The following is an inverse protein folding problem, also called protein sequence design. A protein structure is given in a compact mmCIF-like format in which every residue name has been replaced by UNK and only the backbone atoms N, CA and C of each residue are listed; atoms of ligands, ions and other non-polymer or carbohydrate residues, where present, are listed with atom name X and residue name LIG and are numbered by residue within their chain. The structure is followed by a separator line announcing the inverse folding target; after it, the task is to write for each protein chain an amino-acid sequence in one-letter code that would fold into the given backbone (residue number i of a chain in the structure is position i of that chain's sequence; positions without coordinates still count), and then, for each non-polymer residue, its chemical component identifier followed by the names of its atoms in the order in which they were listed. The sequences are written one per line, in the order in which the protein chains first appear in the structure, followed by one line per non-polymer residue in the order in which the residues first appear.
data_IF_053824563210
#
_entry.id   IF_053824563210
#
_cell.length_a   1.000
_cell.length_b   1.000
_cell.length_c   1.000
_cell.angle_alpha   90.00
_cell.angle_beta   90.00
_cell.angle_gamma   90.00
#
_symmetry.space_group_name_H-M   'P 1'
#
loop_
_entity.id
_entity.type
_entity.pdbx_description
1 polymer ?
#
# COMPACT_ATOMS: atom_id res chain seq x y z
N UNK A 1 23.71 -7.60 -11.67
CA UNK A 1 23.40 -6.66 -10.36
C UNK A 1 21.68 -6.41 -10.37
N UNK A 2 21.44 -6.47 -9.63
CA UNK A 2 19.65 -6.62 -9.37
C UNK A 2 19.49 -5.34 -9.33
N UNK A 3 18.75 -4.44 -9.87
CA UNK A 3 18.37 -2.87 -9.58
C UNK A 3 16.98 -2.86 -10.06
N UNK A 4 15.85 -2.40 -8.91
CA UNK A 4 14.33 -2.62 -9.35
C UNK A 4 13.88 -1.17 -8.54
N UNK A 5 12.62 -1.35 -8.73
CA UNK A 5 12.10 0.16 -8.23
C UNK A 5 11.02 -0.89 -7.16
N UNK A 6 10.19 0.10 -6.47
CA UNK A 6 9.46 -0.50 -5.22
C UNK A 6 8.12 -0.02 -5.54
N UNK A 7 8.76 1.71 -5.86
CA UNK A 7 7.80 2.20 -5.98
C UNK A 7 8.11 3.67 -6.86
N UNK A 8 7.34 4.17 -8.15
CA UNK A 8 7.93 5.36 -9.03
C UNK A 8 6.49 6.27 -8.61
N UNK A 9 6.72 7.44 -8.78
CA UNK A 9 5.04 8.48 -9.09
C UNK A 9 5.97 10.28 -9.81
N UNK A 10 4.78 10.47 -10.33
CA UNK A 10 4.88 11.68 -10.50
C UNK A 10 4.31 13.04 -9.65
N UNK A 11 5.10 13.60 -9.15
CA UNK A 11 5.13 14.84 -8.06
C UNK A 11 5.54 16.09 -8.29
N UNK A 12 4.90 16.84 -8.45
CA UNK A 12 5.48 18.65 -8.87
C UNK A 12 5.95 18.59 -9.61
N UNK A 13 5.93 18.00 -10.91
CA UNK A 13 6.98 18.15 -12.31
C UNK A 13 8.25 17.10 -12.37
N UNK A 14 8.29 16.49 -11.52
CA UNK A 14 9.52 15.57 -11.64
C UNK A 14 8.86 14.03 -10.73
N UNK A 15 9.72 13.14 -11.59
CA UNK A 15 9.95 11.55 -11.23
C UNK A 15 10.28 11.30 -9.83
N UNK A 16 9.61 10.53 -8.67
CA UNK A 16 10.20 10.25 -7.95
C UNK A 16 10.29 8.75 -7.58
N UNK A 17 11.18 8.03 -7.50
CA UNK A 17 11.60 6.66 -7.51
C UNK A 17 12.22 6.10 -6.43
N UNK A 18 11.87 5.05 -5.83
CA UNK A 18 12.48 4.18 -4.68
C UNK A 18 12.47 2.56 -4.94
N UNK A 19 13.68 1.87 -4.57
CA UNK A 19 13.94 0.68 -4.89
C UNK A 19 15.25 0.14 -4.33
N UNK A 20 15.46 -0.74 -4.96
CA UNK A 20 17.09 -1.50 -4.64
C UNK A 20 17.94 -1.67 -5.43
N UNK A 21 19.33 -1.03 -5.61
CA UNK A 21 20.42 -1.41 -6.53
C UNK A 21 21.35 -2.27 -6.03
N UNK A 22 21.20 -3.63 -5.92
CA UNK A 22 22.36 -4.75 -5.22
C UNK A 22 21.90 -4.93 -4.24
N UNK A 23 20.98 -4.99 -3.72
CA UNK A 23 20.37 -5.04 -2.12
C UNK A 23 20.52 -3.82 -1.50
N UNK A 24 21.41 -2.73 -1.42
CA UNK A 24 20.88 -0.91 -1.20
C UNK A 24 19.58 -0.47 -1.61
N UNK A 25 19.22 0.34 -0.38
CA UNK A 25 17.75 1.02 -1.34
C UNK A 25 18.38 2.05 -1.52
N UNK A 26 17.74 2.83 -2.11
CA UNK A 26 17.88 4.02 -3.16
C UNK A 26 16.38 5.00 -3.05
N UNK A 27 16.85 6.22 -3.05
CA UNK A 27 15.92 7.47 -3.28
C UNK A 27 16.30 8.40 -4.70
N UNK A 28 15.43 8.09 -5.84
CA UNK A 28 15.32 9.40 -6.92
C UNK A 28 14.94 10.45 -6.80
N UNK A 29 15.12 11.75 -7.13
CA UNK A 29 14.18 12.36 -7.84
C UNK A 29 14.53 13.39 -9.05
N UNK A 30 13.59 13.01 -10.21
CA UNK A 30 14.42 13.24 -11.78
C UNK A 30 13.76 14.51 -12.02
N UNK A 31 14.02 14.85 -12.92
CA UNK A 31 13.66 15.69 -14.13
C UNK A 31 13.65 14.93 -15.05
N UNK A 32 12.05 14.79 -15.43
CA UNK A 32 11.99 13.56 -16.30
C UNK A 32 11.76 14.26 -17.77
N UNK A 33 12.22 14.06 -19.11
CA UNK A 33 11.75 15.07 -20.09
C UNK A 33 10.97 13.99 -21.24
N UNK A 34 9.77 13.91 -21.25
CA UNK A 34 8.81 12.68 -21.49
C UNK A 34 8.72 13.03 -23.30
N UNK A 35 8.42 11.78 -23.86
CA UNK A 35 8.46 12.01 -25.21
C UNK A 35 7.03 11.13 -25.63
N UNK A 36 6.83 11.88 -26.76
CA UNK A 36 5.33 11.33 -27.42
C UNK A 36 5.51 10.89 -29.03
N UNK A 37 5.04 10.12 -29.47
CA UNK A 37 5.37 10.06 -30.94
C UNK A 37 3.40 10.56 -31.67
N UNK A 38 4.24 10.85 -33.02
CA UNK A 38 3.20 11.58 -34.21
C UNK A 38 3.32 10.71 -35.36
N UNK A 39 1.92 10.56 -35.77
CA UNK A 39 2.38 10.33 -37.44
C UNK A 39 3.49 11.12 -38.00
N UNK A 40 4.19 10.01 -38.67
CA UNK A 40 5.14 10.76 -39.32
C UNK A 40 6.11 9.47 -39.86
N UNK A 41 7.10 9.59 -41.04
CA UNK A 41 7.83 8.66 -41.48
C UNK A 41 9.08 8.16 -40.30
N UNK A 42 8.83 8.06 -39.08
CA UNK A 42 10.14 7.95 -37.93
C UNK A 42 10.02 6.27 -38.55
N UNK A 43 11.02 5.47 -37.57
CA UNK A 43 11.31 4.21 -37.13
C UNK A 43 10.11 3.78 -36.61
N UNK A 44 9.39 4.29 -35.34
CA UNK A 44 8.34 3.52 -35.02
C UNK A 44 7.08 3.42 -35.34
N UNK A 45 6.15 1.96 -35.01
CA UNK A 45 4.93 2.21 -35.12
C UNK A 45 3.87 2.00 -34.23
N UNK A 46 2.50 2.20 -34.37
CA UNK A 46 1.79 2.00 -33.57
C UNK A 46 1.44 0.21 -33.40
N UNK A 47 1.06 0.23 -32.20
CA UNK A 47 0.39 -1.04 -31.89
C UNK A 47 -0.20 -1.99 -32.32
N UNK A 48 -1.00 -1.57 -33.88
CA UNK A 48 -1.07 -2.38 -35.25
C UNK A 48 0.15 -2.66 -36.38
N UNK A 49 1.17 -1.86 -36.36
CA UNK A 49 2.00 -2.03 -37.45
C UNK A 49 1.85 -1.25 -38.38
N UNK A 50 0.87 -0.45 -38.76
CA UNK A 50 0.00 0.11 -39.85
C UNK A 50 0.47 1.30 -39.84
N UNK A 51 0.64 2.37 -39.06
CA UNK A 51 0.75 3.70 -38.91
C UNK A 51 2.53 4.04 -38.38
N UNK A 52 3.05 4.33 -39.42
CA UNK A 52 4.43 5.02 -38.75
C UNK A 52 4.69 6.20 -38.05
N UNK A 53 5.33 6.17 -37.28
CA UNK A 53 5.54 7.09 -35.85
C UNK A 53 7.42 7.57 -35.70
N UNK A 54 6.54 8.96 -35.72
CA UNK A 54 8.02 10.11 -35.04
C UNK A 54 7.54 10.19 -33.73
N UNK A 55 8.99 10.12 -33.27
CA UNK A 55 9.00 10.80 -31.64
C UNK A 55 9.74 12.02 -32.00
N UNK A 56 8.88 12.73 -30.53
CA UNK A 56 8.56 13.90 -30.66
C UNK A 56 9.24 14.28 -28.93
N UNK A 57 10.41 14.50 -28.33
CA UNK A 57 10.55 14.93 -27.16
C UNK A 57 10.56 16.36 -26.55
N UNK A 58 10.45 16.25 -25.28
CA UNK A 58 9.71 17.46 -24.41
C UNK A 58 11.16 17.88 -23.74
N UNK A 59 11.14 19.16 -22.88
CA UNK A 59 11.86 19.00 -22.04
C UNK A 59 11.50 19.29 -20.68
N UNK A 60 10.29 19.19 -20.04
CA UNK A 60 9.63 18.47 -18.88
C UNK A 60 8.41 18.35 -19.60
N UNK A 61 7.95 17.59 -18.12
CA UNK A 61 6.27 16.95 -18.27
C UNK A 61 5.54 18.52 -18.45
N UNK A 62 5.72 19.37 -18.43
CA UNK A 62 4.32 20.99 -18.56
C UNK A 62 4.29 20.94 -19.66
N UNK A 63 5.67 21.30 -20.35
CA UNK A 63 5.22 21.24 -21.94
C UNK A 63 4.96 19.93 -22.51
N UNK A 64 5.22 19.14 -22.62
CA UNK A 64 4.36 18.16 -23.05
C UNK A 64 2.76 17.67 -22.86
N UNK A 65 2.32 17.90 -21.33
CA UNK A 65 0.91 18.19 -21.26
C UNK A 65 0.16 20.00 -22.04
N UNK A 66 0.84 20.64 -21.79
CA UNK A 66 0.99 21.84 -22.32
C UNK A 66 0.47 21.44 -23.76
N UNK A 67 1.72 20.60 -24.63
CA UNK A 67 0.95 20.51 -25.91
C UNK A 67 0.20 19.43 -26.92
N UNK A 68 -0.05 18.31 -25.61
CA UNK A 68 -0.90 17.22 -25.55
C UNK A 68 -2.72 18.45 -25.43
N UNK A 69 -2.56 19.02 -24.45
CA UNK A 69 -3.77 20.05 -24.44
C UNK A 69 -4.46 20.80 -25.70
N UNK A 70 -2.86 21.24 -26.13
CA UNK A 70 -2.91 22.01 -27.65
C UNK A 70 -3.85 21.44 -28.47
N UNK A 71 -3.23 19.87 -28.77
CA UNK A 71 -3.11 19.48 -29.92
C UNK A 71 -4.92 18.14 -30.15
N UNK A 72 -5.56 18.12 -28.67
CA UNK A 72 -6.21 17.36 -27.93
C UNK A 72 -7.44 17.22 -29.64
N UNK A 73 -7.79 16.42 -29.90
CA UNK A 73 -8.95 16.34 -30.88
C UNK A 73 -8.48 16.61 -32.15
N UNK A 74 -6.87 17.75 -32.80
CA UNK A 74 -6.56 18.05 -33.73
C UNK A 74 -5.92 16.96 -34.85
N UNK A 75 -4.88 16.72 -34.18
CA UNK A 75 -4.60 15.08 -34.62
C UNK A 75 -4.36 13.66 -33.56
N UNK A 76 -3.70 12.61 -33.96
CA UNK A 76 -4.01 11.78 -32.68
C UNK A 76 -2.30 12.04 -32.15
N UNK A 77 -2.46 11.73 -31.32
CA UNK A 77 -1.30 11.73 -30.45
C UNK A 77 -0.82 10.00 -29.72
N UNK A 78 0.04 9.76 -29.88
CA UNK A 78 0.53 7.92 -29.47
C UNK A 78 1.04 8.39 -28.24
N UNK A 79 1.32 7.50 -27.32
CA UNK A 79 2.19 7.34 -26.03
C UNK A 79 1.99 8.22 -24.93
N UNK A 80 0.57 8.67 -24.89
CA UNK A 80 -0.14 9.17 -23.87
C UNK A 80 -0.42 8.25 -22.75
N UNK A 81 0.85 8.02 -22.02
CA UNK A 81 0.78 7.12 -20.27
C UNK A 81 1.06 8.34 -19.56
N UNK A 82 0.99 8.05 -18.42
CA UNK A 82 1.24 8.72 -17.21
C UNK A 82 2.88 8.42 -17.13
N UNK A 83 3.89 9.67 -17.00
CA UNK A 83 5.04 10.03 -17.10
C UNK A 83 5.70 9.07 -16.35
N UNK A 84 4.99 8.61 -15.14
CA UNK A 84 5.78 7.24 -14.21
C UNK A 84 6.05 5.93 -14.76
N UNK A 85 5.19 6.02 -15.58
CA UNK A 85 5.03 4.72 -16.52
C UNK A 85 5.70 4.58 -17.45
N UNK A 86 6.27 5.74 -18.35
CA UNK A 86 7.05 6.29 -19.47
C UNK A 86 8.79 6.05 -18.51
N UNK A 87 8.58 6.57 -17.81
CA UNK A 87 10.09 6.30 -16.98
C UNK A 87 10.27 5.04 -16.84
N UNK A 88 9.39 4.06 -16.20
CA UNK A 88 10.29 2.95 -15.79
C UNK A 88 10.01 2.15 -17.17
N UNK A 89 9.34 2.03 -17.94
CA UNK A 89 9.93 1.38 -19.33
C UNK A 89 10.96 1.64 -19.66
N UNK A 90 11.91 2.83 -20.02
CA UNK A 90 12.65 3.63 -20.26
C UNK A 90 13.96 3.40 -19.92
N UNK A 91 13.72 3.18 -18.22
CA UNK A 91 14.79 2.98 -17.59
C UNK A 91 15.04 1.46 -17.18
N UNK A 92 13.75 0.51 -17.33
CA UNK A 92 14.15 -0.88 -17.17
C UNK A 92 13.69 -1.48 -18.92
N UNK A 93 14.64 -1.37 -19.99
CA UNK A 93 14.33 -1.99 -21.24
C UNK A 93 13.98 -3.17 -20.80
N UNK A 94 14.68 -3.88 -20.52
CA UNK A 94 14.99 -6.08 -20.47
C UNK A 94 13.63 -5.84 -19.13
N UNK A 95 14.02 -7.17 -18.93
CA UNK A 95 13.37 -7.50 -17.58
C UNK A 95 13.45 -7.14 -17.00
N UNK A 96 12.82 -7.18 -15.61
CA UNK A 96 13.32 -6.53 -14.09
C UNK A 96 13.57 -7.84 -13.61
N UNK A 97 14.77 -8.21 -12.92
CA UNK A 97 14.83 -8.92 -12.05
C UNK A 97 15.08 -8.02 -10.41
N UNK A 98 14.43 -8.69 -9.63
CA UNK A 98 14.70 -8.80 -8.16
C UNK A 98 14.61 -9.67 -7.35
N UNK A 99 14.80 -9.00 -5.73
CA UNK A 99 15.07 -10.05 -4.80
C UNK A 99 13.36 -9.94 -3.52
N UNK A 100 12.32 -10.58 -3.43
CA UNK A 100 11.74 -10.32 -2.48
C UNK A 100 12.28 -10.19 -1.21
N UNK A 101 12.97 -10.75 -1.13
CA UNK A 101 13.71 -10.47 0.49
C UNK A 101 14.02 -9.10 0.66
N UNK A 102 14.87 -8.19 -0.51
CA UNK A 102 14.81 -7.09 0.28
C UNK A 102 13.97 -6.05 0.58
N UNK A 103 12.29 -6.50 -0.42
CA UNK A 103 11.07 -5.37 -0.01
C UNK A 103 11.12 -5.74 1.02
N UNK A 104 10.91 -4.59 2.18
CA UNK A 104 10.29 -4.04 3.51
C UNK A 104 8.78 -4.22 3.30
N UNK A 105 8.06 -5.36 3.30
CA UNK A 105 6.63 -5.23 3.72
C UNK A 105 6.70 -5.13 5.35
N UNK A 106 5.37 -4.25 5.75
CA UNK A 106 5.10 -3.99 7.05
C UNK A 106 3.76 -4.62 7.10
N UNK A 107 3.20 -5.57 7.85
CA UNK A 107 2.19 -5.94 8.03
C UNK A 107 1.79 -5.80 9.34
N UNK A 108 0.09 -5.07 9.43
CA UNK A 108 0.01 -4.67 10.38
C UNK A 108 -1.50 -4.66 10.88
N UNK A 109 -2.50 -4.51 12.10
CA UNK A 109 -3.28 -3.99 12.84
C UNK A 109 -3.59 -2.86 13.61
N UNK A 110 -4.90 -2.76 14.29
CA UNK A 110 -5.27 -1.72 15.15
C UNK A 110 -6.24 -2.05 15.39
N UNK A 111 -6.41 -1.75 16.81
CA UNK A 111 -7.30 -1.87 18.31
C UNK A 111 -7.79 -0.41 18.25
N UNK A 112 -9.23 -0.11 18.00
CA UNK A 112 -9.56 1.19 18.34
C UNK A 112 -10.39 1.43 19.69
N UNK A 113 -10.75 1.86 20.69
CA UNK A 113 -11.79 1.72 22.15
C UNK A 113 -13.05 1.68 20.83
N UNK A 114 -13.75 0.80 20.82
CA UNK A 114 -15.66 0.47 20.60
C UNK A 114 -16.26 1.28 21.75
N UNK A 115 -17.03 1.98 21.68
CA UNK A 115 -17.99 2.95 22.46
C UNK A 115 -18.63 1.72 23.15
N UNK A 116 -19.24 1.66 24.72
CA UNK A 116 -19.47 1.08 25.29
C UNK A 116 -21.21 0.33 25.04
N UNK A 117 -21.81 1.23 23.79
CA UNK A 117 -23.05 0.46 23.58
C UNK A 117 -22.73 -0.19 22.26
N UNK A 118 -21.46 -0.71 21.87
CA UNK A 118 -21.20 -1.29 20.32
C UNK A 118 -21.31 -0.45 19.01
N UNK A 119 -20.70 -0.89 18.01
CA UNK A 119 -20.67 -0.26 17.15
C UNK A 119 -18.77 -0.22 16.89
N UNK A 120 -19.12 0.38 15.06
CA UNK A 120 -17.66 0.43 14.41
C UNK A 120 -17.25 2.03 14.73
N UNK A 121 -15.52 2.35 15.22
CA UNK A 121 -15.68 3.87 15.15
C UNK A 121 -15.58 4.25 13.48
N UNK A 122 -15.73 5.24 12.96
CA UNK A 122 -15.89 5.77 11.96
C UNK A 122 -14.23 6.06 11.60
N UNK A 123 -13.83 5.72 10.65
CA UNK A 123 -12.51 5.76 10.18
C UNK A 123 -12.34 7.59 10.07
N UNK A 124 -12.82 7.77 8.92
CA UNK A 124 -13.18 9.67 8.69
C UNK A 124 -13.17 10.41 10.09
N UNK A 125 -14.19 9.91 10.88
CA UNK A 125 -14.07 10.74 12.29
C UNK A 125 -12.53 10.35 13.49
N UNK A 126 -12.07 9.45 13.31
CA UNK A 126 -10.94 9.27 14.08
C UNK A 126 -11.18 9.09 15.35
N UNK A 127 -12.86 9.29 16.33
CA UNK A 127 -13.33 10.05 17.98
C UNK A 127 -12.82 8.67 18.59
N UNK A 128 -11.99 7.76 18.78
CA UNK A 128 -11.78 6.59 19.43
C UNK A 128 -10.50 6.81 19.75
N UNK A 129 -10.34 6.09 20.80
CA UNK A 129 -8.27 5.89 21.27
C UNK A 129 -8.09 4.79 20.15
N UNK A 130 -6.94 4.92 19.95
CA UNK A 130 -6.10 3.68 19.21
C UNK A 130 -5.61 3.09 20.76
N UNK A 131 -6.06 1.86 21.11
CA UNK A 131 -5.62 1.14 22.12
C UNK A 131 -4.70 0.20 22.21
N UNK A 132 -4.12 -0.38 21.01
CA UNK A 132 -3.08 -1.57 20.48
C UNK A 132 -3.22 -1.20 19.24
N UNK A 133 -1.46 -1.55 18.71
CA UNK A 133 -1.11 -1.81 17.39
C UNK A 133 -0.11 -2.78 17.12
N UNK A 134 -0.31 -3.71 16.80
CA UNK A 134 0.51 -4.82 15.98
C UNK A 134 1.23 -4.42 14.72
N UNK A 135 2.70 -4.67 14.83
CA UNK A 135 3.10 -4.90 13.24
C UNK A 135 4.12 -6.13 13.34
N UNK A 136 3.91 -6.42 12.45
CA UNK A 136 4.84 -7.60 11.56
C UNK A 136 5.99 -7.12 10.84
N UNK A 137 7.03 -7.59 11.19
CA UNK A 137 8.15 -7.12 10.53
C UNK A 137 9.13 -8.07 10.06
N UNK A 138 9.71 -8.86 9.44
CA UNK A 138 10.90 -9.81 9.06
C UNK A 138 11.13 -10.82 9.96
N UNK A 139 9.14 -11.72 10.38
CA UNK A 139 9.19 -12.41 11.52
C UNK A 139 8.86 -12.47 13.37
N UNK A 140 9.32 -10.75 13.19
CA UNK A 140 9.64 -10.19 14.38
C UNK A 140 7.90 -9.26 14.67
N UNK A 141 7.25 -9.21 15.88
CA UNK A 141 5.93 -8.68 15.92
C UNK A 141 6.38 -7.48 17.29
N UNK A 142 5.96 -6.31 16.94
CA UNK A 142 6.17 -5.25 17.88
C UNK A 142 4.70 -5.03 17.57
N UNK A 143 4.77 -4.97 19.61
CA UNK A 143 2.96 -4.70 19.89
C UNK A 143 3.04 -3.27 20.75
N UNK A 144 2.34 -2.27 20.31
CA UNK A 144 2.04 -1.39 20.74
C UNK A 144 1.16 -1.11 22.36
N UNK A 145 0.94 -0.57 22.87
CA UNK A 145 -0.49 -0.95 23.98
C UNK A 145 0.09 0.26 25.22
N UNK A 146 -0.91 -0.16 25.77
CA UNK A 146 -0.95 1.51 27.07
C UNK A 146 -0.87 0.52 28.81
N UNK A 147 -1.59 -0.69 28.70
CA UNK A 147 -1.57 -2.00 29.48
C UNK A 147 -0.39 -2.30 29.88
N UNK A 148 -0.40 -3.30 30.81
CA UNK A 148 0.79 -4.43 31.41
C UNK A 148 0.52 -6.10 30.31
N UNK A 149 1.46 -6.20 29.99
CA UNK A 149 1.49 -7.40 29.03
C UNK A 149 3.12 -8.09 28.61
N UNK A 150 3.25 -9.35 28.77
CA UNK A 150 4.33 -10.10 29.08
C UNK A 150 4.33 -10.86 27.30
N UNK A 151 4.89 -10.79 26.37
CA UNK A 151 5.23 -11.31 25.03
C UNK A 151 5.54 -12.86 25.48
N UNK A 152 4.31 -13.80 24.66
CA UNK A 152 4.39 -15.39 25.07
C UNK A 152 5.54 -16.08 24.33
N UNK A 153 5.80 -15.05 22.85
CA UNK A 153 6.82 -16.00 21.75
C UNK A 153 8.37 -15.37 21.58
N UNK A 154 9.01 -15.81 21.46
CA UNK A 154 10.49 -15.27 21.85
C UNK A 154 10.07 -14.17 20.38
N UNK A 155 10.15 -13.87 19.32
CA UNK A 155 10.14 -13.44 18.36
C UNK A 155 8.88 -12.39 18.49
N UNK A 156 8.10 -11.84 19.55
CA UNK A 156 7.65 -11.01 19.95
C UNK A 156 7.95 -10.15 21.18
N UNK A 157 7.43 -8.56 20.76
CA UNK A 157 8.15 -7.33 21.68
C UNK A 157 6.93 -6.50 21.77
N UNK A 158 6.62 -6.60 22.90
CA UNK A 158 5.92 -5.71 23.69
C UNK A 158 6.34 -4.04 24.49
N UNK A 159 5.92 -2.79 23.84
CA UNK A 159 6.16 -1.37 23.68
C UNK A 159 5.38 -0.82 24.42
N UNK A 160 5.52 -1.13 25.87
CA UNK A 160 4.61 0.13 26.87
C UNK A 160 4.29 1.37 26.71
N UNK A 161 3.19 2.03 26.18
CA UNK A 161 3.23 3.43 26.36
C UNK A 161 2.60 3.66 27.07
N UNK A 162 2.46 5.17 27.81
CA UNK A 162 2.30 6.18 28.60
C UNK A 162 0.79 6.26 28.66
N UNK A 163 0.17 6.63 26.90
CA UNK A 163 -0.69 6.92 26.50
C UNK A 163 -0.95 6.82 25.30
N UNK A 164 -2.33 7.56 24.53
CA UNK A 164 -2.24 7.03 23.24
C UNK A 164 -1.34 8.12 22.49
N UNK A 165 -0.58 9.25 22.29
CA UNK A 165 0.42 10.12 22.00
C UNK A 165 1.66 9.56 21.83
N UNK A 166 2.11 9.05 22.82
CA UNK A 166 2.99 8.29 23.13
C UNK A 166 2.95 7.08 22.53
N UNK A 167 2.19 5.84 22.18
CA UNK A 167 2.08 4.85 21.57
C UNK A 167 1.98 5.01 19.69
N UNK A 168 1.64 6.66 18.98
CA UNK A 168 1.66 6.70 18.60
C UNK A 168 2.91 7.35 17.98
N UNK A 169 3.60 8.00 18.75
CA UNK A 169 4.77 8.34 18.42
C UNK A 169 5.94 7.15 18.28
N UNK A 170 5.97 6.48 18.89
CA UNK A 170 6.54 5.08 19.38
C UNK A 170 6.51 4.33 17.55
N UNK A 171 5.30 4.23 17.30
CA UNK A 171 4.42 3.24 16.27
C UNK A 171 5.12 4.18 14.93
N UNK A 172 5.04 5.60 15.10
CA UNK A 172 5.15 6.42 13.58
C UNK A 172 6.70 6.60 13.64
N UNK A 173 8.00 6.02 14.60
CA UNK A 173 9.17 6.27 14.46
C UNK A 173 9.88 4.58 14.45
N UNK A 174 8.69 3.77 15.09
CA UNK A 174 9.33 2.39 14.28
C UNK A 174 9.22 2.26 12.89
N UNK A 175 8.02 2.65 12.51
CA UNK A 175 7.37 2.92 10.70
C UNK A 175 8.54 3.82 10.12
N UNK A 176 9.19 4.73 10.62
CA UNK A 176 10.29 5.53 10.07
C UNK A 176 11.70 4.99 9.73
N UNK A 177 11.81 4.09 10.74
CA UNK A 177 13.08 3.18 10.70
C UNK A 177 12.68 2.16 9.87
N UNK A 178 12.23 1.05 10.25
CA UNK A 178 11.71 0.61 9.08
C UNK A 178 11.68 1.16 7.33
N UNK A 179 11.28 2.13 7.49
CA UNK A 179 10.88 2.43 5.68
C UNK A 179 10.58 1.22 4.99
N UNK A 180 8.82 0.86 5.19
CA UNK A 180 8.60 -0.29 4.91
C UNK A 180 8.07 0.17 2.93
N UNK A 181 8.25 -0.54 2.16
CA UNK A 181 8.16 0.02 0.57
C UNK A 181 6.48 -0.74 0.46
N UNK A 182 6.29 -1.46 1.04
CA UNK A 182 4.97 -2.08 1.24
C UNK A 182 3.86 -2.45 2.66
N UNK A 183 3.22 -1.53 2.78
CA UNK A 183 2.22 -1.75 3.99
C UNK A 183 0.77 -2.95 3.17
N UNK A 184 0.74 -3.86 4.64
CA UNK A 184 -0.36 -4.89 3.96
C UNK A 184 -1.01 -5.22 5.77
N UNK A 185 -2.34 -5.82 5.59
CA UNK A 185 -3.09 -6.02 6.34
C UNK A 185 -4.39 -6.79 6.27
N UNK A 186 -5.30 -6.71 7.07
CA UNK A 186 -7.15 -7.08 6.71
C UNK A 186 -7.87 -6.15 6.50
N UNK A 187 -7.91 -5.60 5.49
CA UNK A 187 -8.82 -4.78 5.14
C UNK A 187 -8.26 -2.98 5.63
N UNK A 188 -7.40 -2.86 5.83
CA UNK A 188 -6.12 -1.86 5.98
C UNK A 188 -6.37 -0.62 5.22
N UNK A 189 -7.10 -0.94 4.03
CA UNK A 189 -7.18 0.24 3.09
C UNK A 189 -8.27 1.03 3.48
N UNK A 190 -9.05 0.41 3.89
CA UNK A 190 -10.64 1.70 4.15
C UNK A 190 -11.02 1.86 5.68
N UNK A 191 -10.08 1.04 6.71
CA UNK A 191 -9.82 1.27 8.01
C UNK A 191 -8.98 1.49 8.53
N UNK A 192 -7.83 0.68 8.51
CA UNK A 192 -6.86 1.23 9.43
C UNK A 192 -6.05 2.44 9.52
N UNK A 193 -5.22 2.43 7.85
CA UNK A 193 -4.68 3.59 7.26
C UNK A 193 -5.41 4.74 7.11
N UNK A 194 -6.27 5.02 6.95
CA UNK A 194 -7.48 5.77 6.94
C UNK A 194 -7.79 6.33 8.67
N UNK A 195 -7.76 5.82 9.52
CA UNK A 195 -8.21 6.15 10.80
C UNK A 195 -6.42 6.30 11.64
N UNK A 196 -5.82 5.44 11.88
CA UNK A 196 -4.33 6.27 12.36
C UNK A 196 -3.90 7.70 11.63
N UNK A 197 -4.23 7.58 10.05
CA UNK A 197 -3.46 9.22 9.98
C UNK A 197 -4.12 10.23 10.35
N UNK A 198 -6.31 9.80 10.61
CA UNK A 198 -6.80 10.81 10.73
C UNK A 198 -6.49 11.09 12.23
N UNK A 199 -6.05 9.98 12.81
CA UNK A 199 -5.74 10.09 14.58
C UNK A 199 -5.12 11.03 14.82
N UNK A 200 -3.62 10.60 14.23
CA UNK A 200 -2.61 11.10 14.29
C UNK A 200 -2.61 12.80 14.14
N UNK A 201 -3.44 12.75 13.01
CA UNK A 201 -3.86 14.40 12.37
C UNK A 201 -4.49 15.14 13.39
N UNK A 202 -5.43 14.35 13.68
CA UNK A 202 -6.23 14.98 15.23
C UNK A 202 -5.76 15.64 16.30
N UNK A 203 -4.64 14.11 17.31
CA UNK A 203 -4.36 14.71 18.42
C UNK A 203 -2.98 15.11 18.32
N UNK A 204 -2.19 15.00 17.03
CA UNK A 204 -0.48 15.29 17.42
C UNK A 204 -0.55 16.42 16.44
N UNK A 205 -0.64 15.96 14.86
CA UNK A 205 -0.45 17.10 13.74
C UNK A 205 -0.59 16.78 12.71
N UNK A 206 -1.11 17.26 11.52
CA UNK A 206 -0.75 16.27 10.26
C UNK A 206 0.46 16.26 9.84
N UNK A 207 1.20 17.49 9.96
CA UNK A 207 2.79 17.32 9.47
C UNK A 207 3.40 15.85 10.25
N UNK A 208 3.08 15.37 11.19
CA UNK A 208 3.37 14.14 12.02
C UNK A 208 2.89 13.07 11.11
N UNK A 209 1.60 13.13 11.10
CA UNK A 209 1.01 12.29 10.04
C UNK A 209 1.54 11.88 8.24
N UNK A 210 2.77 12.93 8.09
CA UNK A 210 3.24 12.89 6.85
C UNK A 210 4.61 12.25 7.30
N UNK A 211 4.90 11.69 8.20
CA UNK A 211 6.03 11.30 8.75
C UNK A 211 5.98 9.65 8.13
N UNK A 212 4.69 8.97 8.02
CA UNK A 212 4.82 7.90 7.30
C UNK A 212 5.42 7.51 5.38
N UNK A 213 5.40 8.91 4.90
CA UNK A 213 5.81 9.09 3.90
C UNK A 213 7.62 8.83 3.94
N UNK A 214 7.89 7.65 3.17
CA UNK A 214 9.43 8.91 2.97
C UNK A 214 9.85 9.90 2.40
N UNK A 215 9.07 10.40 1.46
CA UNK A 215 8.92 11.73 0.91
C UNK A 215 7.70 12.87 1.70
N UNK A 216 7.86 12.37 2.82
CA UNK A 216 7.13 13.37 3.57
C UNK A 216 5.99 13.88 3.37
N UNK A 217 4.72 13.22 2.28
CA UNK A 217 3.65 13.29 2.16
C UNK A 217 2.30 12.23 1.73
N UNK A 218 1.26 12.41 2.55
CA UNK A 218 0.05 12.01 2.63
C UNK A 218 -0.71 12.58 1.82
N UNK A 219 -1.85 11.58 0.79
CA UNK A 219 -2.80 12.46 0.01
C UNK A 219 -3.68 12.15 0.73
N UNK A 220 -5.11 13.01 1.22
CA UNK A 220 -6.20 12.15 1.10
C UNK A 220 -6.56 11.92 -0.17
N UNK A 221 -7.74 10.99 -0.33
CA UNK A 221 -8.67 10.17 -1.77
C UNK A 221 -10.18 10.13 -0.94
N UNK A 222 -11.04 10.29 -1.40
CA UNK A 222 -11.77 9.11 -1.78
C UNK A 222 -12.48 8.71 -2.99
N UNK A 223 -12.90 7.12 -2.85
CA UNK A 223 -12.83 6.52 -3.77
C UNK A 223 -14.39 5.64 -3.43
N UNK A 224 -14.85 5.94 -4.48
CA UNK A 224 -16.47 5.33 -5.04
C UNK A 224 -16.59 3.70 -4.24
N UNK A 225 -17.10 3.20 -3.06
CA UNK A 225 -17.76 2.12 -3.33
C UNK A 225 -18.30 1.23 -4.59
N UNK A 226 -18.83 -0.22 -4.65
CA UNK A 226 -18.76 -0.42 -5.22
C UNK A 226 -20.57 -0.26 -5.03
N UNK A 227 -21.00 0.25 -3.89
CA UNK A 227 -22.38 0.11 -3.54
C UNK A 227 -22.79 2.40 -4.07
N UNK A 228 -21.69 2.49 -4.35
CA UNK A 228 -21.44 3.97 -4.60
C UNK A 228 -21.51 4.90 -4.13
N UNK A 229 -20.94 4.30 -2.63
CA UNK A 229 -21.31 4.97 -1.47
C UNK A 229 -19.68 5.69 -1.31
N UNK A 230 -19.47 6.82 -1.37
CA UNK A 230 -17.70 7.14 -1.17
C UNK A 230 -17.48 7.21 0.26
N UNK A 231 -15.86 6.75 0.34
CA UNK A 231 -14.96 6.18 1.81
C UNK A 231 -13.98 6.89 0.85
N UNK A 232 -13.28 7.88 1.91
CA UNK A 232 -11.63 8.32 2.22
C UNK A 232 -10.93 7.37 2.54
N UNK A 233 -9.97 7.23 1.94
CA UNK A 233 -8.69 6.57 2.00
C UNK A 233 -7.47 7.48 1.38
N UNK A 234 -6.14 6.50 2.07
CA UNK A 234 -5.21 7.36 2.01
C UNK A 234 -3.83 6.81 0.99
N UNK A 235 -3.35 7.57 -0.02
CA UNK A 235 -1.69 7.62 -0.58
C UNK A 235 -0.86 8.17 0.71
N UNK A 236 0.04 7.43 1.11
CA UNK A 236 1.23 7.37 1.26
C UNK A 236 2.47 7.40 0.71
N UNK A 237 2.85 8.54 -0.06
CA UNK A 237 3.80 8.48 -1.14
C UNK A 237 5.16 7.80 -0.51
N UNK A 238 5.19 7.05 -1.95
CA UNK A 238 6.42 5.81 -1.64
C UNK A 238 6.13 4.72 -1.12
N UNK A 239 5.11 4.60 -0.56
CA UNK A 239 4.88 3.10 0.29
C UNK A 239 3.73 2.52 -0.27
N UNK A 240 3.83 1.44 -0.97
CA UNK A 240 2.64 0.61 -1.66
C UNK A 240 1.45 0.18 -0.64
N UNK A 241 0.05 0.33 -0.81
CA UNK A 241 -0.70 -0.05 0.37
C UNK A 241 -1.24 -1.17 -0.02
N UNK A 242 -1.08 -2.55 0.23
CA UNK A 242 -0.99 -3.81 -0.47
C UNK A 242 -2.30 -4.16 0.49
N UNK A 243 -3.74 -4.01 0.05
CA UNK A 243 -5.01 -4.90 1.49
C UNK A 243 -4.90 -6.23 0.90
N UNK A 244 -4.62 -7.01 2.16
CA UNK A 244 -4.32 -8.90 1.79
C UNK A 244 -5.86 -8.83 1.13
N UNK A 245 -6.84 -8.64 2.08
CA UNK A 245 -8.78 -9.09 0.74
C UNK A 245 -8.36 -8.88 0.19
N UNK A 246 -8.24 -7.04 -0.85
CA UNK A 246 -7.84 -7.14 -1.36
C UNK A 246 -7.30 -7.95 -2.80
N UNK A 247 -5.95 -8.35 -2.86
CA UNK A 247 -5.09 -9.04 -2.93
C UNK A 247 -5.65 -10.81 -3.10
N UNK A 248 -5.97 -10.86 -2.27
CA UNK A 248 -7.18 -12.54 -2.01
C UNK A 248 -8.13 -12.59 -2.86
N UNK A 249 -9.03 -11.72 -2.97
CA UNK A 249 -10.47 -11.52 -3.66
C UNK A 249 -9.68 -11.33 -5.58
N UNK A 250 -8.78 -10.93 -5.72
CA UNK A 250 -7.95 -10.57 -6.95
C UNK A 250 -7.61 -11.95 -7.63
N UNK A 251 -6.70 -12.77 -7.06
CA UNK A 251 -5.78 -13.78 -7.26
C UNK A 251 -6.27 -15.05 -7.06
N UNK A 252 -7.53 -15.27 -6.02
CA UNK A 252 -7.94 -16.40 -5.81
C UNK A 252 -9.85 -16.49 -6.83
N UNK A 253 -9.27 -17.62 -7.40
CA UNK A 253 -10.41 -17.73 -8.33
C UNK A 253 -11.73 -18.48 -7.64
N UNK A 254 -11.73 -18.52 -6.57
CA UNK A 254 -12.55 -19.38 -5.45
C UNK A 254 -14.13 -17.92 -4.88
N UNK A 255 -14.91 -18.27 -5.34
CA UNK A 255 -15.88 -17.35 -4.31
C UNK A 255 -15.95 -18.12 -3.14
N UNK A 256 -16.07 -17.21 -1.77
CA UNK A 256 -16.31 -17.45 -0.41
C UNK A 256 -17.72 -17.31 -0.08
N UNK A 257 -17.79 -17.49 0.67
CA UNK A 257 -19.44 -16.75 1.45
C UNK A 257 -19.59 -15.59 2.38
N UNK A 258 -17.43 -15.48 2.88
CA UNK A 258 -17.42 -14.38 3.65
C UNK A 258 -15.77 -13.97 3.37
N UNK A 259 -15.59 -13.22 3.41
CA UNK A 259 -14.35 -12.01 3.38
C UNK A 259 -13.87 -11.79 4.43
N UNK A 260 -14.48 -12.16 5.38
CA UNK A 260 -13.57 -11.85 6.69
C UNK A 260 -12.52 -12.14 7.08
N UNK A 261 -11.78 -12.00 8.16
CA UNK A 261 -10.44 -12.93 8.38
C UNK A 261 -10.66 -13.92 8.96
N UNK A 262 -11.42 -14.05 10.10
CA UNK A 262 -11.95 -15.50 10.56
C UNK A 262 -12.25 -16.69 9.35
N UNK A 263 -13.14 -15.77 8.86
CA UNK A 263 -13.31 -16.77 7.51
C UNK A 263 -12.49 -17.49 6.90
N UNK A 264 -11.95 -16.45 6.13
CA UNK A 264 -10.30 -16.72 4.92
C UNK A 264 -9.26 -17.63 5.76
N UNK A 265 -9.30 -17.26 6.99
CA UNK A 265 -8.32 -18.43 7.80
C UNK A 265 -8.88 -19.58 8.05
N UNK A 266 -9.88 -19.57 8.42
CA UNK A 266 -10.26 -21.20 8.89
C UNK A 266 -10.60 -21.45 7.16
N UNK A 267 -10.77 -21.28 6.53
CA UNK A 267 -10.85 -21.52 5.02
C UNK A 267 -9.83 -21.89 4.55
N UNK A 268 -8.80 -21.41 5.01
CA UNK A 268 -7.51 -21.54 3.74
C UNK A 268 -6.27 -21.91 4.93
N UNK A 269 -6.83 -21.96 6.28
CA UNK A 269 -5.60 -22.32 7.34
C UNK A 269 -6.19 -23.09 8.10
N UNK A 270 -7.08 -23.65 8.20
CA UNK A 270 -8.04 -24.65 9.37
C UNK A 270 -7.70 -23.79 10.93
N UNK A 271 -7.63 -22.42 10.53
CA UNK A 271 -7.69 -21.57 12.16
C UNK A 271 -8.66 -20.43 12.33
N UNK A 272 -8.92 -20.05 13.46
CA UNK A 272 -9.49 -18.91 13.47
C UNK A 272 -9.02 -17.84 14.25
N UNK A 273 -9.37 -16.42 14.44
CA UNK A 273 -9.42 -15.90 15.06
C UNK A 273 -9.39 -16.07 16.75
N UNK A 274 -8.69 -15.44 17.91
CA UNK A 274 -8.79 -15.96 18.99
C UNK A 274 -10.60 -15.42 19.58
N UNK A 275 -11.55 -16.21 20.09
CA UNK A 275 -12.52 -16.27 20.49
C UNK A 275 -12.61 -14.95 21.82
N UNK A 276 -13.27 -14.29 21.73
CA UNK A 276 -13.52 -13.27 22.83
C UNK A 276 -14.90 -13.43 23.29
N UNK A 277 -15.95 -14.09 22.88
CA UNK A 277 -17.71 -13.89 23.16
C UNK A 277 -17.78 -14.17 24.20
N UNK A 278 -17.04 -14.43 25.52
CA UNK A 278 -17.49 -14.50 27.27
C UNK A 278 -17.38 -12.82 27.36
N UNK A 279 -16.76 -11.62 26.94
CA UNK A 279 -16.61 -10.46 26.96
C UNK A 279 -17.96 -9.89 26.25
N UNK A 280 -18.72 -10.57 25.60
CA UNK A 280 -19.69 -9.46 24.46
C UNK A 280 -18.95 -8.44 23.35
N UNK A 281 -18.16 -7.85 23.79
CA UNK A 281 -17.49 -7.02 22.90
C UNK A 281 -15.91 -6.71 23.23
N UNK A 282 -15.17 -5.83 22.40
CA UNK A 282 -13.58 -5.47 22.31
C UNK A 282 -13.74 -4.36 23.58
N UNK A 283 -14.74 -3.70 23.74
CA UNK A 283 -14.64 -2.82 24.79
C UNK A 283 -14.83 -3.31 26.17
N UNK A 284 -15.41 -4.10 26.53
CA UNK A 284 -14.94 -5.24 27.90
C UNK A 284 -14.28 -6.33 27.42
N UNK A 285 -13.52 -6.75 26.52
CA UNK A 285 -12.55 -7.62 26.81
C UNK A 285 -10.69 -6.48 26.83
N UNK A 286 -10.94 -5.44 26.46
CA UNK A 286 -10.01 -4.29 26.89
C UNK A 286 -9.98 -4.14 28.40
N UNK A 287 -11.09 -3.82 28.97
CA UNK A 287 -11.12 -3.35 30.42
C UNK A 287 -11.10 -4.74 31.38
N UNK A 288 -11.23 -5.93 30.94
CA UNK A 288 -11.97 -7.19 31.72
C UNK A 288 -10.46 -8.10 31.69
N UNK A 289 -9.80 -8.20 30.54
CA UNK A 289 -8.60 -8.87 30.02
C UNK A 289 -7.60 -8.44 28.96
N UNK A 290 -7.06 -7.28 29.28
CA UNK A 290 -5.88 -6.79 28.56
C UNK A 290 -5.25 -7.44 27.70
N UNK A 291 -4.41 -8.22 28.06
CA UNK A 291 -4.11 -9.78 28.21
C UNK A 291 -4.13 -10.79 26.75
N UNK A 292 -5.27 -10.80 26.99
CA UNK A 292 -6.18 -11.12 25.61
C UNK A 292 -6.54 -10.33 24.14
N UNK A 293 -6.78 -9.25 24.91
CA UNK A 293 -6.73 -8.13 24.33
C UNK A 293 -5.89 -8.05 23.06
N UNK A 294 -4.91 -7.92 23.62
CA UNK A 294 -3.33 -7.78 23.06
C UNK A 294 -3.16 -8.66 22.17
N UNK A 295 -3.55 -10.58 22.77
CA UNK A 295 -3.24 -11.70 22.29
C UNK A 295 -4.17 -11.57 20.81
N UNK A 296 -5.54 -10.67 20.87
CA UNK A 296 -5.87 -10.99 19.83
C UNK A 296 -5.82 -10.09 18.97
N UNK A 297 -5.32 -8.86 19.08
CA UNK A 297 -4.49 -8.25 18.40
C UNK A 297 -3.42 -8.65 17.26
N UNK A 298 -2.30 -9.28 18.00
CA UNK A 298 -1.02 -10.12 17.65
C UNK A 298 -1.86 -11.05 16.79
N UNK A 299 -2.63 -12.08 17.43
CA UNK A 299 -3.16 -12.89 16.03
C UNK A 299 -3.99 -12.73 14.73
N UNK A 300 -4.67 -11.82 14.88
CA UNK A 300 -4.81 -11.08 13.67
C UNK A 300 -3.84 -10.57 12.34
N UNK A 301 -2.63 -10.20 12.91
CA UNK A 301 -1.59 -9.67 12.17
C UNK A 301 -1.09 -11.01 11.92
N UNK A 302 -0.85 -11.90 12.42
CA UNK A 302 0.20 -13.86 12.46
C UNK A 302 -1.07 -13.90 11.28
N UNK A 303 -2.75 -14.48 11.52
CA UNK A 303 -3.40 -14.76 10.71
C UNK A 303 -2.73 -14.23 9.22
N UNK A 304 -2.75 -13.11 9.17
CA UNK A 304 -2.49 -12.50 7.51
C UNK A 304 -1.33 -12.83 7.11
N UNK A 305 -0.27 -12.85 7.94
CA UNK A 305 1.15 -13.20 7.72
C UNK A 305 0.99 -14.66 7.05
N UNK A 306 0.47 -15.56 7.90
CA UNK A 306 0.55 -16.97 8.20
C UNK A 306 -0.22 -17.07 6.10
N UNK A 307 -1.91 -16.81 6.39
CA UNK A 307 -2.21 -16.59 4.62
C UNK A 307 -1.46 -16.29 3.72
N UNK A 308 -0.08 -15.61 3.61
CA UNK A 308 0.66 -15.08 2.75
C UNK A 308 1.93 -16.26 2.35
N UNK A 309 2.05 -16.60 3.31
CA UNK A 309 3.35 -17.29 3.62
C UNK A 309 2.90 -18.68 2.89
N UNK A 310 1.09 -19.32 3.32
CA UNK A 310 0.87 -20.19 2.28
C UNK A 310 0.70 -19.82 0.65
N UNK A 311 0.00 -19.08 0.36
CA UNK A 311 -0.83 -18.30 -0.86
C UNK A 311 0.59 -17.93 -1.36
N UNK A 312 1.76 -16.88 -1.09
CA UNK A 312 2.31 -16.32 -1.80
C UNK A 312 1.70 -15.38 -2.81
N UNK A 313 0.95 -14.40 -2.43
CA UNK A 313 0.46 -13.62 -3.44
C UNK A 313 1.12 -12.51 -3.38
N UNK A 314 1.43 -11.72 -2.65
CA UNK A 314 2.34 -11.01 -2.28
C UNK A 314 3.86 -11.00 -3.44
N UNK A 315 4.39 -11.99 -3.67
CA UNK A 315 5.36 -12.19 -4.50
C UNK A 315 4.94 -12.52 -5.80
N UNK A 316 3.55 -12.87 -5.88
CA UNK A 316 2.89 -13.16 -7.31
C UNK A 316 2.45 -11.52 -7.51
N UNK A 317 2.00 -11.09 -7.16
CA UNK A 317 1.73 -9.74 -7.01
C UNK A 317 2.93 -8.66 -7.97
N UNK A 318 4.07 -9.14 -6.99
CA UNK A 318 5.25 -8.17 -7.20
C UNK A 318 5.79 -8.52 -8.63
N UNK A 319 5.76 -9.71 -9.19
CA UNK A 319 6.03 -10.93 -10.31
C UNK A 319 5.25 -10.08 -11.61
N UNK A 320 4.00 -9.58 -11.47
CA UNK A 320 2.79 -9.38 -12.35
C UNK A 320 3.26 -7.73 -12.48
N UNK A 321 3.88 -6.99 -11.75
CA UNK A 321 3.81 -5.62 -11.41
C UNK A 321 5.82 -5.31 -12.49
N UNK A 322 6.49 -6.17 -11.87
CA UNK A 322 7.27 -6.12 -12.31
C UNK A 322 7.09 -6.55 -14.62
N UNK A 323 6.57 -8.03 -14.46
CA UNK A 323 6.63 -8.09 -15.73
C UNK A 323 5.65 -7.15 -16.26
N UNK A 324 4.69 -6.41 -16.23
CA UNK A 324 3.74 -5.31 -16.40
C UNK A 324 4.58 -3.99 -16.62
N UNK A 325 5.74 -3.54 -15.82
CA UNK A 325 6.11 -2.46 -15.65
C UNK A 325 5.34 -1.33 -14.97
N UNK A 326 4.80 -1.98 -14.32
CA UNK A 326 3.96 -0.66 -13.50
C UNK A 326 4.35 -0.76 -11.72
N UNK A 327 3.46 0.32 -10.74
CA UNK A 327 3.71 -0.24 -9.35
C UNK A 327 2.90 -1.54 -9.42
N UNK A 328 2.71 -1.44 -7.76
CA UNK A 328 2.48 -3.18 -7.56
C UNK A 328 0.95 -2.77 -7.03
N UNK A 329 0.70 -1.73 -6.57
CA UNK A 329 -1.15 -1.37 -6.88
C UNK A 329 -1.80 -1.20 -7.74
N UNK A 330 -1.28 -1.00 -8.86
CA UNK A 330 -1.55 -0.93 -10.10
C UNK A 330 -2.33 -2.35 -11.08
N UNK A 331 -1.54 -3.57 -10.43
CA UNK A 331 -1.68 -4.62 -10.57
C UNK A 331 -3.13 -5.79 -10.35
N UNK A 332 -4.22 -4.41 -8.92
CA UNK A 332 -5.14 -4.49 -8.68
C UNK A 332 -5.98 -3.95 -9.82
N UNK A 333 -5.97 -3.30 -10.54
CA UNK A 333 -6.13 -2.42 -12.04
C UNK A 333 -6.13 -3.25 -13.50
N UNK A 334 -7.04 -3.88 -13.90
CA UNK A 334 -6.68 -4.50 -14.65
C UNK A 334 -6.56 -3.36 -16.20
N UNK A 335 -7.14 -2.52 -16.43
CA UNK A 335 -6.80 -1.40 -17.52
C UNK A 335 -5.79 -1.01 -17.56
N UNK A 336 -5.34 -0.45 -15.72
CA UNK A 336 -3.97 0.09 -16.04
C UNK A 336 -2.67 -1.13 -16.30
N UNK A 337 -2.64 -2.18 -16.15
CA UNK A 337 -1.93 -3.28 -16.52
C UNK A 337 -1.38 -3.90 -18.12
N UNK A 338 -3.08 -3.40 -18.53
CA UNK A 338 -3.07 -3.21 -20.08
C UNK A 338 -2.28 -1.79 -20.80
N UNK A 339 -2.25 -0.63 -20.05
CA UNK A 339 -2.24 0.32 -20.57
C UNK A 339 -0.63 0.34 -20.83
N UNK A 340 0.02 0.12 -19.97
CA UNK A 340 1.34 0.04 -19.22
C UNK A 340 2.06 -1.51 -20.45
N UNK A 341 1.08 -2.52 -20.47
CA UNK A 341 1.96 -3.75 -21.53
C UNK A 341 1.72 -2.93 -22.85
N UNK A 342 0.50 -2.28 -23.45
CA UNK A 342 0.27 -1.26 -25.06
C UNK A 342 1.20 -0.58 -24.82
N UNK A 343 2.17 0.13 -24.36
CA UNK A 343 3.07 0.77 -24.06
C UNK A 343 4.04 0.11 -24.30
N UNK A 344 4.48 -0.63 -23.85
CA UNK A 344 6.00 -1.25 -23.89
C UNK A 344 5.99 -1.88 -25.29
N UNK A 345 5.48 -2.71 -26.03
CA UNK A 345 4.87 -3.45 -26.84
C UNK A 345 5.68 -2.40 -28.03
#
# INVERSE_FOLDING_TARGET
MKRYYTNTIQQNGRIYTRGYDSGKQYFNKIKYKPSLWLKGDGDYTDISGKISLTKKSFRSIKEARDYIKQYTGVFDIYGDLQNQYKYIAESWVNEIEFDSSDIRVLNFDIETMSPPEGGFPYPDKANAEINAITIEYNNSYFTFGTGDYTPKADNSKYIKCDNEIDLLTKFVNLWSFISPDVITGWNIKFFDVPYIINRISKIISPEFANKLSPWGKVISKNVKTLFGKEQQTYDILGVSNLDYVIIYKKFTFVTRESYTLNNIAFEELNEKKLDYSAYENLFNLYEKNYELFIDYNIKDVELVKRLDDKLNLLNLLYTTSYKAKCNYEDVIGTLKVWDVICYNH
#
